data_IF_904162567566
#
_entry.id   IF_904162567566
#
_cell.length_a   1.000
_cell.length_b   1.000
_cell.length_c   1.000
_cell.angle_alpha   90.00
_cell.angle_beta   90.00
_cell.angle_gamma   90.00
#
_symmetry.space_group_name_H-M   'P 1'
#
loop_
_entity.id
_entity.type
_entity.pdbx_description
1 polymer ?
#
# COMPACT_ATOMS: atom_id res chain seq x y z
N UNK A 1 2.82 16.32 -9.83
CA UNK A 1 1.95 16.14 -8.75
C UNK A 1 0.38 15.82 -9.75
N UNK A 2 -0.29 15.07 -9.01
CA UNK A 2 -1.48 14.35 -9.37
C UNK A 2 -2.63 14.63 -8.32
N UNK A 3 -3.66 14.69 -9.31
CA UNK A 3 -4.82 14.15 -8.43
C UNK A 3 -5.41 12.89 -9.09
N UNK A 4 -5.96 11.97 -7.76
CA UNK A 4 -6.19 10.91 -8.37
C UNK A 4 -7.98 11.11 -7.63
N UNK A 5 -8.23 10.19 -8.30
CA UNK A 5 -9.79 10.76 -8.39
C UNK A 5 -10.36 9.29 -8.27
N UNK A 6 -11.16 8.67 -7.28
CA UNK A 6 -11.96 7.58 -6.74
C UNK A 6 -13.31 7.82 -7.10
N UNK A 7 -14.03 6.35 -7.96
CA UNK A 7 -15.37 6.64 -8.08
C UNK A 7 -15.62 5.20 -7.61
N UNK A 8 -16.92 5.18 -6.53
CA UNK A 8 -16.92 4.12 -6.11
C UNK A 8 -18.82 3.60 -6.46
N UNK A 9 -19.28 2.83 -6.60
CA UNK A 9 -20.91 2.66 -6.79
C UNK A 9 -21.71 1.96 -5.83
N UNK A 10 -22.29 2.66 -4.47
CA UNK A 10 -22.82 2.09 -3.45
C UNK A 10 -22.00 1.80 -2.45
N UNK A 11 -22.08 0.10 -2.42
CA UNK A 11 -21.44 -0.53 -1.62
C UNK A 11 -20.65 -1.09 -1.98
N UNK A 12 -20.57 -1.51 -3.07
CA UNK A 12 -19.63 -2.22 -4.23
C UNK A 12 -18.32 -1.79 -3.33
N UNK A 13 -17.46 -2.61 -2.81
CA UNK A 13 -15.94 -2.54 -2.98
C UNK A 13 -14.70 -1.95 -4.17
N UNK A 14 -15.50 -2.03 -5.43
CA UNK A 14 -14.60 -2.34 -6.46
C UNK A 14 -15.05 -0.48 -7.23
N UNK A 15 -13.65 -0.44 -7.75
CA UNK A 15 -13.82 1.38 -7.99
C UNK A 15 -13.15 1.91 -9.49
N UNK A 16 -13.60 2.68 -10.13
CA UNK A 16 -12.95 3.11 -11.18
C UNK A 16 -11.98 3.85 -10.87
N UNK A 17 -11.06 4.71 -11.29
CA UNK A 17 -9.58 5.62 -11.16
C UNK A 17 -9.49 6.64 -12.54
N UNK A 18 -9.53 7.70 -11.89
CA UNK A 18 -8.99 8.59 -13.18
C UNK A 18 -8.07 9.43 -12.37
N UNK A 19 -7.01 10.43 -13.16
CA UNK A 19 -5.70 11.33 -12.77
C UNK A 19 -6.03 12.23 -13.18
N UNK A 20 -5.81 13.63 -13.14
CA UNK A 20 -5.46 14.93 -13.58
C UNK A 20 -3.85 14.95 -13.19
N UNK A 21 -2.90 15.48 -14.02
CA UNK A 21 -1.62 16.01 -13.93
C UNK A 21 -1.92 17.48 -13.41
N UNK A 22 -1.64 17.90 -12.37
CA UNK A 22 -1.58 19.70 -11.28
C UNK A 22 -0.88 20.29 -11.92
N UNK A 23 0.37 20.15 -13.28
CA UNK A 23 1.29 20.34 -13.35
C UNK A 23 1.28 21.80 -14.64
N UNK A 24 0.25 21.19 -15.16
CA UNK A 24 -0.92 21.58 -16.18
C UNK A 24 -2.17 21.97 -16.37
N UNK A 25 -2.21 23.46 -16.03
CA UNK A 25 -3.80 23.83 -15.63
C UNK A 25 -4.77 23.38 -16.54
N UNK A 26 -4.46 23.52 -18.09
CA UNK A 26 -5.43 22.70 -19.01
C UNK A 26 -5.30 21.39 -19.19
N UNK A 27 -4.66 20.46 -17.97
CA UNK A 27 -4.68 19.18 -18.33
C UNK A 27 -6.16 18.59 -18.02
N UNK A 28 -6.74 17.59 -18.95
CA UNK A 28 -7.53 16.65 -18.79
C UNK A 28 -7.90 15.67 -17.88
N UNK A 29 -9.45 15.35 -17.26
CA UNK A 29 -9.02 14.56 -16.51
C UNK A 29 -9.13 12.73 -17.41
N UNK A 30 -8.05 12.10 -16.89
CA UNK A 30 -8.32 10.85 -17.97
C UNK A 30 -8.21 9.66 -17.02
N UNK A 31 -9.15 8.96 -17.67
CA UNK A 31 -9.58 7.46 -17.25
C UNK A 31 -8.33 7.03 -17.33
N UNK A 32 -8.35 5.72 -16.02
CA UNK A 32 -6.79 4.76 -15.69
C UNK A 32 -7.80 3.61 -15.24
N UNK A 33 -8.99 3.38 -15.06
CA UNK A 33 -9.55 1.97 -14.33
C UNK A 33 -10.63 2.50 -15.02
N UNK A 34 -11.43 2.21 -16.08
CA UNK A 34 -12.64 2.26 -16.46
C UNK A 34 -13.93 1.27 -16.15
N UNK A 35 -13.08 -0.01 -16.05
CA UNK A 35 -14.43 -0.74 -15.34
C UNK A 35 -14.44 -1.07 -13.40
N UNK A 36 -15.90 -1.06 -13.14
CA UNK A 36 -15.73 -1.97 -11.73
C UNK A 36 -15.15 -3.54 -11.94
N UNK A 37 -14.12 -3.90 -12.05
CA UNK A 37 -13.67 -5.33 -11.89
C UNK A 37 -13.33 -5.44 -10.57
N UNK A 38 -12.19 -4.53 -10.13
CA UNK A 38 -11.73 -4.82 -8.46
C UNK A 38 -11.89 -3.94 -7.79
N UNK A 39 -11.41 -4.00 -6.88
CA UNK A 39 -10.82 -2.58 -5.87
C UNK A 39 -9.27 -1.64 -6.38
N UNK A 40 -8.84 -0.86 -5.93
CA UNK A 40 -7.55 -0.14 -6.61
C UNK A 40 -7.84 0.72 -5.44
N UNK A 41 -6.41 0.86 -4.28
CA UNK A 41 -6.63 1.51 -3.40
C UNK A 41 -4.88 2.28 -3.39
N UNK A 42 -4.63 3.65 -3.90
CA UNK A 42 -3.33 4.15 -4.34
C UNK A 42 -2.73 4.07 -3.16
N UNK A 43 -1.17 3.50 -3.96
CA UNK A 43 -0.46 3.81 -2.19
C UNK A 43 0.58 5.05 -2.14
N UNK A 44 1.40 5.18 -3.64
CA UNK A 44 1.92 6.56 -3.75
C UNK A 44 1.87 6.97 -5.17
N UNK A 45 2.87 7.68 -5.75
CA UNK A 45 3.73 7.59 -6.73
C UNK A 45 4.83 7.87 -7.13
N UNK A 46 5.59 7.81 -8.06
CA UNK A 46 6.95 8.31 -8.75
C UNK A 46 6.94 8.97 -10.02
N UNK A 47 7.06 10.11 -10.20
CA UNK A 47 7.04 10.39 -11.79
C UNK A 47 5.76 9.78 -12.16
N UNK A 48 6.16 9.33 -13.39
CA UNK A 48 4.44 8.80 -13.84
C UNK A 48 4.32 7.69 -13.65
N UNK A 49 4.68 6.19 -12.47
CA UNK A 49 4.91 5.71 -12.16
C UNK A 49 4.09 5.53 -10.76
N UNK A 50 2.22 4.91 -10.56
CA UNK A 50 1.61 4.62 -9.90
C UNK A 50 1.35 3.45 -9.09
N UNK A 51 2.02 3.07 -7.64
CA UNK A 51 1.52 2.03 -7.37
C UNK A 51 -0.50 1.89 -6.30
N UNK A 52 -0.65 0.88 -6.59
CA UNK A 52 -2.06 0.21 -6.24
C UNK A 52 -2.14 -0.93 -5.26
N UNK A 53 -2.60 -0.88 -4.36
CA UNK A 53 -2.88 -2.34 -3.65
C UNK A 53 -4.33 -3.01 -4.22
N UNK A 54 -4.68 -3.94 -4.97
CA UNK A 54 -5.66 -4.56 -5.82
C UNK A 54 -5.73 -6.07 -5.73
N UNK A 55 -7.51 -6.03 -5.53
CA UNK A 55 -7.59 -7.59 -5.25
C UNK A 55 -7.84 -8.28 -7.21
N UNK A 56 -7.32 -7.25 -7.73
CA UNK A 56 -7.54 -7.87 -9.01
C UNK A 56 -7.11 -9.20 -9.27
N UNK A 57 -7.99 -10.05 -9.33
CA UNK A 57 -7.15 -11.69 -9.75
C UNK A 57 -6.23 -11.99 -8.67
N UNK A 58 -6.75 -11.42 -7.54
CA UNK A 58 -5.58 -11.42 -6.17
C UNK A 58 -6.80 -11.53 -5.12
N UNK A 59 -7.44 -12.39 -4.55
CA UNK A 59 -8.92 -12.38 -3.57
C UNK A 59 -7.88 -11.43 -2.39
N UNK A 60 -6.47 -11.89 -1.76
CA UNK A 60 -6.10 -11.68 -0.72
C UNK A 60 -5.03 -10.46 -0.91
N UNK A 61 -5.33 -9.65 -1.72
CA UNK A 61 -4.20 -8.78 -2.28
C UNK A 61 -3.23 -9.00 -2.62
N UNK A 62 -2.64 -7.47 -4.04
CA UNK A 62 -1.43 -7.51 -3.95
C UNK A 62 -0.74 -6.26 -4.39
N UNK A 63 0.17 -5.54 -4.65
CA UNK A 63 0.57 -4.48 -5.19
C UNK A 63 0.41 -4.30 -6.56
N UNK A 64 0.39 -3.62 -7.14
CA UNK A 64 0.51 -3.57 -8.93
C UNK A 64 1.19 -2.45 -9.05
N UNK A 65 2.16 -1.63 -10.09
CA UNK A 65 2.60 -0.84 -10.40
C UNK A 65 2.14 -0.31 -11.89
N UNK A 66 1.96 0.88 -12.02
CA UNK A 66 0.80 1.30 -13.23
C UNK A 66 1.66 2.63 -14.17
N UNK A 67 2.52 2.75 -15.19
CA UNK A 67 2.61 3.50 -15.69
C UNK A 67 1.95 4.31 -16.40
N UNK A 68 1.58 5.61 -16.51
CA UNK A 68 0.42 6.03 -17.17
C UNK A 68 0.91 6.92 -17.98
N UNK A 69 2.35 6.28 -18.50
CA UNK A 69 2.50 7.32 -20.02
C UNK A 69 2.67 5.89 -20.94
N UNK A 70 2.35 4.51 -20.18
CA UNK A 70 2.01 3.23 -21.18
C UNK A 70 1.13 2.31 -20.10
N UNK A 71 0.02 3.12 -20.24
CA UNK A 71 -0.98 2.21 -19.00
C UNK A 71 -2.31 1.02 -19.18
N UNK A 72 -1.43 0.51 -20.35
CA UNK A 72 -2.05 -1.00 -21.16
C UNK A 72 -1.75 -1.99 -19.81
N UNK A 73 -3.14 -2.65 -19.35
CA UNK A 73 -2.69 -4.17 -18.46
C UNK A 73 -1.34 -5.01 -18.91
N UNK A 74 -1.07 -5.26 -20.13
CA UNK A 74 -0.31 -5.83 -20.27
C UNK A 74 1.31 -5.61 -19.84
N UNK A 75 1.46 -4.12 -19.68
CA UNK A 75 2.54 -3.73 -18.98
C UNK A 75 2.75 -3.34 -17.69
N UNK A 76 1.77 -3.80 -16.62
CA UNK A 76 1.32 -3.71 -15.42
C UNK A 76 2.83 -4.33 -14.83
N UNK A 77 3.10 -3.88 -13.46
CA UNK A 77 4.37 -4.55 -13.05
C UNK A 77 3.70 -5.22 -11.55
N UNK A 78 4.22 -6.54 -11.00
CA UNK A 78 3.74 -6.80 -9.76
C UNK A 78 5.04 -6.04 -9.09
N UNK A 79 5.31 -5.77 -7.97
CA UNK A 79 6.10 -5.87 -7.00
C UNK A 79 5.90 -6.42 -5.77
N UNK A 80 4.42 -6.63 -5.47
CA UNK A 80 4.34 -7.58 -4.66
C UNK A 80 3.04 -8.03 -4.89
N UNK A 81 3.66 -9.75 -4.83
CA UNK A 81 2.61 -10.61 -5.55
C UNK A 81 1.65 -10.95 -4.69
N UNK A 82 0.65 -11.47 -4.54
CA UNK A 82 -0.40 -12.26 -3.88
C UNK A 82 0.34 -13.43 -3.12
N UNK A 83 0.10 -13.14 -1.75
CA UNK A 83 0.70 -14.25 -0.65
C UNK A 83 -0.14 -14.99 0.09
N UNK A 84 0.05 -16.21 0.41
CA UNK A 84 -1.13 -17.18 1.89
C UNK A 84 -1.60 -15.71 2.78
N UNK A 85 -1.65 -15.25 3.40
CA UNK A 85 -1.38 -14.09 3.84
C UNK A 85 -2.82 -13.15 3.11
N UNK A 86 -3.25 -12.36 3.62
CA UNK A 86 -4.14 -11.40 2.97
C UNK A 86 -3.40 -9.80 3.13
N UNK A 87 -3.24 -9.30 1.99
CA UNK A 87 -2.56 -8.25 2.47
C UNK A 87 -3.99 -7.30 2.78
N UNK A 88 -3.82 -6.11 3.97
CA UNK A 88 -4.91 -5.84 4.06
C UNK A 88 -4.23 -3.99 3.89
N UNK A 89 -3.29 -3.16 3.96
CA UNK A 89 -2.63 -2.23 4.04
C UNK A 89 -1.57 -2.07 3.06
N UNK A 90 -1.11 -1.18 2.44
CA UNK A 90 0.67 -1.01 2.13
C UNK A 90 0.43 0.50 2.18
N UNK A 91 1.19 1.04 2.88
CA UNK A 91 2.10 2.41 2.62
C UNK A 91 3.43 2.52 2.36
N UNK A 92 4.17 3.50 1.90
CA UNK A 92 5.66 4.03 1.45
C UNK A 92 6.01 4.72 2.89
N UNK A 93 6.94 4.08 3.33
CA UNK A 93 8.13 4.72 3.93
C UNK A 93 9.82 4.57 3.82
N UNK A 94 10.53 5.36 3.83
CA UNK A 94 11.80 5.56 3.76
C UNK A 94 12.50 5.13 2.31
N UNK A 95 11.43 5.15 1.17
CA UNK A 95 11.80 4.72 -0.14
C UNK A 95 11.39 3.08 -0.18
N UNK A 96 10.39 2.60 0.78
CA UNK A 96 10.00 1.23 1.21
C UNK A 96 9.03 0.82 1.09
N UNK A 97 7.77 -0.02 0.90
CA UNK A 97 6.58 -0.69 1.04
C UNK A 97 6.78 -1.26 2.34
N UNK A 98 5.98 -0.45 3.48
CA UNK A 98 4.91 -1.03 4.55
C UNK A 98 4.32 -2.27 4.42
N UNK A 99 4.20 -3.10 4.17
CA UNK A 99 2.73 -4.65 3.87
C UNK A 99 2.67 -4.42 5.15
N UNK A 100 1.46 -4.75 5.52
CA UNK A 100 0.42 -5.10 6.19
C UNK A 100 -0.04 -6.31 6.06
N UNK A 101 -0.17 -7.40 6.47
CA UNK A 101 -0.74 -8.37 6.35
C UNK A 101 -1.68 -9.41 7.52
N UNK A 102 -2.56 -9.88 7.20
CA UNK A 102 -3.17 -10.29 8.58
C UNK A 102 -2.84 -12.13 7.90
N UNK A 103 -2.25 -12.52 9.40
CA UNK A 103 -2.21 -14.40 9.71
C UNK A 103 -2.75 -14.63 10.33
N UNK A 104 -3.76 -15.70 10.34
CA UNK A 104 -4.20 -16.47 11.71
C UNK A 104 -4.76 -15.20 12.84
N UNK A 105 -5.85 -14.12 11.88
CA UNK A 105 -6.08 -13.27 13.12
C UNK A 105 -5.13 -12.67 13.93
N UNK A 106 -3.92 -12.60 13.30
CA UNK A 106 -3.15 -11.27 13.72
C UNK A 106 -1.83 -10.82 12.88
N UNK A 107 -1.39 -9.83 12.95
CA UNK A 107 -0.85 -8.46 12.20
C UNK A 107 0.57 -9.29 11.56
N UNK A 108 1.02 -9.51 10.81
CA UNK A 108 2.69 -9.06 10.31
C UNK A 108 2.89 -8.05 9.96
N UNK A 109 3.82 -7.49 9.85
CA UNK A 109 4.19 -6.20 9.08
C UNK A 109 5.67 -6.52 8.14
N UNK A 110 5.54 -6.85 6.79
CA UNK A 110 6.64 -7.04 6.09
C UNK A 110 7.57 -5.78 5.35
N UNK A 111 8.00 -5.37 5.09
CA UNK A 111 9.08 -3.98 4.47
C UNK A 111 9.68 -4.90 3.09
N UNK A 112 9.28 -3.81 2.11
CA UNK A 112 10.07 -4.48 0.30
C UNK A 112 10.40 -3.29 -0.05
N UNK A 113 11.38 -3.71 -0.86
CA UNK A 113 11.65 -1.94 -1.68
C UNK A 113 10.64 -2.03 -2.64
N UNK A 114 10.77 -0.84 -3.54
CA UNK A 114 10.30 -0.41 -4.39
C UNK A 114 9.87 -1.47 -5.72
N UNK A 115 11.38 -2.52 -6.00
CA UNK A 115 11.14 -3.72 -6.65
C UNK A 115 10.19 -4.47 -6.60
N UNK A 116 10.18 -4.99 -5.34
CA UNK A 116 8.99 -5.35 -4.45
C UNK A 116 10.60 -6.86 -3.59
N UNK A 117 11.72 -6.46 -3.55
CA UNK A 117 12.45 -7.52 -3.19
C UNK A 117 12.32 -7.28 -1.59
N UNK A 118 12.13 -8.20 -0.59
CA UNK A 118 12.09 -7.54 0.48
C UNK A 118 13.06 -8.16 1.27
N UNK A 119 13.02 -6.92 2.16
CA UNK A 119 13.87 -6.12 2.67
C UNK A 119 13.45 -6.68 4.24
N UNK A 120 12.89 -6.84 4.68
CA UNK A 120 12.81 -7.28 6.37
C UNK A 120 10.79 -7.30 6.96
N UNK A 121 11.20 -8.52 7.84
CA UNK A 121 10.01 -7.98 8.75
C UNK A 121 10.42 -7.55 9.84
N UNK A 122 9.15 -6.89 10.62
CA UNK A 122 9.17 -6.33 11.35
C UNK A 122 8.88 -7.27 12.83
N UNK A 123 9.79 -6.82 13.93
CA UNK A 123 9.71 -7.87 14.65
C UNK A 123 8.61 -7.14 15.89
N UNK A 124 7.31 -7.10 16.24
CA UNK A 124 6.63 -7.18 16.77
C UNK A 124 6.63 -7.53 18.34
N UNK A 125 5.76 -6.98 18.97
CA UNK A 125 5.98 -7.08 20.68
C UNK A 125 5.48 -8.97 20.66
N UNK A 126 4.39 -9.17 20.35
CA UNK A 126 3.84 -10.87 20.22
C UNK A 126 3.28 -10.70 19.25
N UNK A 127 2.07 -12.36 19.09
CA UNK A 127 0.92 -12.22 18.43
C UNK A 127 -0.35 -11.62 18.84
N UNK A 128 -0.86 -10.77 18.32
CA UNK A 128 -1.35 -9.43 18.73
C UNK A 128 -1.94 -8.84 17.04
N UNK A 129 -2.24 -7.11 17.42
CA UNK A 129 -2.89 -6.68 16.31
C UNK A 129 -1.74 -5.26 16.37
N UNK A 130 -1.59 -4.95 15.09
CA UNK A 130 -0.79 -4.04 15.16
C UNK A 130 -1.15 -3.07 14.03
N UNK A 131 -1.01 -2.12 13.84
CA UNK A 131 -1.37 -0.85 12.82
C UNK A 131 -0.92 0.41 12.99
N UNK A 132 -0.64 1.43 11.99
CA UNK A 132 -0.50 3.16 12.31
C UNK A 132 0.60 3.16 11.13
N UNK A 133 1.42 2.12 10.57
CA UNK A 133 2.76 2.56 10.10
C UNK A 133 2.48 3.49 8.86
N UNK A 134 2.48 4.41 9.17
CA UNK A 134 2.25 5.74 8.49
C UNK A 134 2.92 6.78 8.57
N UNK A 135 3.43 7.51 7.85
CA UNK A 135 3.67 9.25 7.61
C UNK A 135 4.02 9.59 6.00
N UNK A 136 5.07 10.36 6.35
CA UNK A 136 5.93 10.83 4.61
C UNK A 136 6.69 9.61 4.09
N UNK A 137 7.10 9.67 2.70
CA UNK A 137 7.75 8.63 1.93
C UNK A 137 9.40 8.82 2.54
N UNK A 138 10.00 9.73 2.80
CA UNK A 138 11.06 9.99 3.10
C UNK A 138 11.01 9.84 4.50
N UNK A 139 10.16 9.80 5.07
CA UNK A 139 10.32 9.98 7.05
C UNK A 139 10.97 8.48 7.12
N UNK A 140 12.01 8.31 8.23
CA UNK A 140 12.85 7.39 8.43
C UNK A 140 12.37 6.81 9.71
N UNK A 141 11.38 7.24 10.58
CA UNK A 141 10.73 6.66 11.57
C UNK A 141 9.20 7.00 11.69
N UNK A 142 8.60 5.58 12.12
CA UNK A 142 7.12 5.98 12.38
C UNK A 142 6.77 5.56 13.90
N UNK A 143 5.50 5.50 13.87
CA UNK A 143 4.64 5.08 15.13
C UNK A 143 3.85 4.30 15.30
N UNK A 144 3.61 2.80 15.70
CA UNK A 144 2.73 2.17 15.18
C UNK A 144 2.09 1.30 16.77
N UNK A 145 0.78 1.48 16.97
CA UNK A 145 0.19 1.01 17.93
C UNK A 145 0.33 -0.57 18.03
N UNK A 146 0.34 -1.10 18.82
CA UNK A 146 0.09 -2.97 19.31
C UNK A 146 -0.87 -3.08 20.36
N UNK A 147 -1.60 -4.41 20.28
CA UNK A 147 -2.65 -4.73 21.59
C UNK A 147 -2.25 -5.89 21.52
N UNK A 148 -2.75 -7.03 22.31
CA UNK A 148 -2.79 -8.45 22.26
C UNK A 148 -3.75 -8.82 23.55
N UNK A 149 -4.35 -10.05 23.81
CA UNK A 149 -5.12 -9.97 24.88
C UNK A 149 -4.46 -10.10 26.12
N UNK A 150 -2.84 -10.12 26.50
CA UNK A 150 -2.28 -9.58 27.39
C UNK A 150 -1.65 -8.14 27.59
N UNK A 151 -1.45 -8.09 26.42
CA UNK A 151 -1.09 -7.15 26.53
C UNK A 151 -2.10 -5.24 26.08
N UNK A 152 -2.33 -4.67 26.62
CA UNK A 152 -2.83 -3.31 26.12
C UNK A 152 -2.40 -2.69 25.37
N UNK A 153 -3.51 -2.03 24.34
CA UNK A 153 -2.65 -1.00 23.68
C UNK A 153 -2.15 -0.11 24.06
N UNK A 154 -0.44 0.10 23.40
CA UNK A 154 0.92 0.35 23.57
C UNK A 154 1.05 1.00 21.73
N UNK A 155 1.77 2.29 22.04
CA UNK A 155 2.63 2.99 20.58
C UNK A 155 4.11 2.74 20.90
N UNK A 156 4.25 2.20 20.07
CA UNK A 156 5.75 1.92 19.91
C UNK A 156 6.59 3.09 18.82
N UNK A 157 7.70 3.33 18.96
CA UNK A 157 8.63 4.52 18.01
C UNK A 157 9.26 3.11 16.83
N UNK A 158 8.93 3.17 15.75
CA UNK A 158 9.41 1.99 15.03
C UNK A 158 11.12 2.89 14.26
N UNK A 159 12.06 2.69 14.05
CA UNK A 159 12.75 3.08 13.19
C UNK A 159 13.30 2.18 12.26
N UNK A 160 13.05 2.46 10.91
CA UNK A 160 13.18 2.24 9.09
C UNK A 160 14.42 1.51 9.47
N UNK A 161 15.21 2.55 9.21
CA UNK A 161 16.75 1.88 8.98
C UNK A 161 17.55 1.00 9.95
N UNK A 162 17.48 0.99 10.91
CA UNK A 162 17.68 0.18 11.80
C UNK A 162 16.97 -1.32 12.04
N UNK A 163 16.06 -1.27 12.01
CA UNK A 163 14.54 -2.47 12.36
C UNK A 163 14.12 -1.94 13.96
N UNK A 164 14.45 -1.47 14.82
CA UNK A 164 14.32 -1.35 15.69
C UNK A 164 12.96 -0.59 16.54
N UNK A 165 12.36 -1.37 17.32
CA UNK A 165 11.31 -0.68 18.16
C UNK A 165 11.36 -0.56 19.48
N UNK A 166 10.98 0.67 19.93
CA UNK A 166 11.05 1.29 21.42
C UNK A 166 9.70 1.79 21.56
#
# INVERSE_FOLDING_TARGET
QYLVISVWRGTDPKNLLFYKDLKDDNAEVIELISEFEAQYSLIDNEGSTFWFRTDLNAPKGKVIAIDIANPAKSNWQIPIPEAEETLESVSILNNQFVADYLKDAYTQIKLFDLSGEPVRDVALPGIGSAGGFSGKRMDTETFYSFTSYTVPSRIYHYNLKTGEST
#
